data_IF_268897858383
#
_entry.id   IF_268897858383
#
_cell.length_a   1.000
_cell.length_b   1.000
_cell.length_c   1.000
_cell.angle_alpha   90.00
_cell.angle_beta   90.00
_cell.angle_gamma   90.00
#
_symmetry.space_group_name_H-M   'P 1'
#
loop_
_entity.id
_entity.type
_entity.pdbx_description
1 polymer ?
#
# COMPACT_ATOMS: atom_id res chain seq x y z
N UNK A 1 13.01 0.93 25.70
CA UNK A 1 13.86 1.06 24.04
C UNK A 1 13.45 2.02 23.32
N UNK A 2 14.81 2.86 23.13
CA UNK A 2 14.75 4.07 22.28
C UNK A 2 13.98 3.35 20.87
N UNK A 3 12.96 3.69 20.80
CA UNK A 3 12.39 3.12 19.69
C UNK A 3 12.88 4.11 18.07
N UNK A 4 13.63 4.97 18.34
CA UNK A 4 14.14 5.84 17.12
C UNK A 4 15.45 5.19 17.04
N UNK A 5 15.98 4.85 17.21
CA UNK A 5 17.46 4.36 17.05
C UNK A 5 17.23 3.51 15.49
N UNK A 6 18.61 2.99 14.92
CA UNK A 6 18.56 2.39 12.93
C UNK A 6 18.16 3.90 12.26
N UNK A 7 18.23 2.73 10.65
CA UNK A 7 17.87 3.32 9.34
C UNK A 7 16.81 4.19 9.37
N UNK A 8 16.83 5.17 8.92
CA UNK A 8 14.55 5.37 8.54
C UNK A 8 14.24 5.14 7.09
N UNK A 9 14.30 4.21 7.17
CA UNK A 9 13.91 3.29 5.84
C UNK A 9 12.81 2.39 6.22
N UNK A 10 11.99 1.69 5.34
CA UNK A 10 11.48 0.76 5.52
C UNK A 10 11.95 -0.43 6.03
N UNK A 11 12.74 -0.83 5.86
CA UNK A 11 13.77 -2.20 6.31
C UNK A 11 13.94 -1.65 8.18
N UNK A 12 14.54 -0.26 8.38
CA UNK A 12 14.36 0.07 10.07
C UNK A 12 13.35 -0.28 10.67
N UNK A 13 12.42 0.45 10.00
CA UNK A 13 10.79 0.19 10.20
C UNK A 13 10.33 -0.62 10.41
N UNK A 14 10.69 -2.05 9.53
CA UNK A 14 10.55 -3.78 10.24
C UNK A 14 11.19 -3.73 11.71
N UNK A 15 12.88 -3.93 11.39
CA UNK A 15 13.29 -3.81 12.45
C UNK A 15 12.52 -3.61 13.97
N UNK A 16 12.10 -2.57 13.88
CA UNK A 16 12.34 -1.64 15.07
C UNK A 16 10.65 -1.95 15.74
N UNK A 17 9.86 -1.98 14.76
CA UNK A 17 8.24 -2.96 14.72
C UNK A 17 8.42 -4.38 15.54
N UNK A 18 9.55 -5.11 14.90
CA UNK A 18 9.73 -6.63 15.78
C UNK A 18 10.55 -6.37 16.95
N UNK A 19 10.72 -5.20 17.79
CA UNK A 19 10.85 -5.18 18.86
C UNK A 19 9.68 -4.71 20.03
N UNK A 20 8.29 -5.03 19.89
CA UNK A 20 7.09 -4.68 20.24
C UNK A 20 6.92 -5.80 20.51
N UNK A 21 6.50 -6.30 21.82
CA UNK A 21 5.91 -7.91 22.56
C UNK A 21 4.95 -7.97 22.13
N UNK A 22 4.33 -9.28 21.37
CA UNK A 22 3.23 -9.89 20.76
C UNK A 22 2.71 -9.21 19.71
N UNK A 23 3.67 -8.41 18.64
CA UNK A 23 3.70 -7.89 17.89
C UNK A 23 3.32 -8.71 16.70
N UNK A 24 2.70 -9.63 15.78
CA UNK A 24 3.07 -10.61 14.59
C UNK A 24 3.38 -10.30 13.06
N UNK A 25 2.74 -9.44 13.30
CA UNK A 25 2.07 -8.59 11.58
C UNK A 25 1.71 -7.20 11.48
N UNK A 26 2.93 -6.95 10.40
CA UNK A 26 2.68 -5.15 10.09
C UNK A 26 2.14 -4.98 8.34
N UNK A 27 1.54 -3.92 8.63
CA UNK A 27 0.67 -3.40 6.93
C UNK A 27 1.78 -2.48 6.53
N UNK A 28 2.14 -2.42 5.09
CA UNK A 28 2.88 -1.63 4.39
C UNK A 28 1.91 -0.97 3.56
N UNK A 29 1.99 0.46 3.15
CA UNK A 29 1.98 1.37 2.45
C UNK A 29 2.09 1.26 0.73
N UNK A 30 1.51 0.78 0.19
CA UNK A 30 1.74 0.90 -1.48
C UNK A 30 1.01 2.00 -2.27
N UNK A 31 2.04 2.89 -3.15
CA UNK A 31 3.30 2.40 -3.81
C UNK A 31 4.16 3.60 -2.85
N UNK A 32 4.34 3.47 -1.25
CA UNK A 32 5.09 4.56 -0.30
C UNK A 32 6.44 3.79 -0.15
N UNK A 33 5.92 2.56 0.12
CA UNK A 33 6.86 1.52 0.84
C UNK A 33 7.76 0.52 0.13
N UNK A 34 7.46 0.38 -1.42
CA UNK A 34 7.34 -0.33 -2.23
C UNK A 34 7.16 -0.13 -3.59
N UNK A 35 8.23 -0.55 -4.50
CA UNK A 35 8.14 -0.51 -5.65
C UNK A 35 7.85 -1.63 -6.38
N UNK A 36 7.22 -1.17 -7.90
CA UNK A 36 6.80 -2.38 -8.58
C UNK A 36 7.69 -2.30 -9.99
N UNK A 37 7.74 -3.61 -10.84
CA UNK A 37 7.30 -4.41 -10.59
C UNK A 37 7.98 -5.34 -9.40
N UNK A 38 6.78 -6.64 -8.70
CA UNK A 38 7.12 -7.28 -7.89
C UNK A 38 8.95 -8.02 -8.12
N UNK A 39 10.19 -8.05 -7.95
CA UNK A 39 11.75 -8.70 -8.09
C UNK A 39 11.78 -9.81 -7.39
N UNK A 40 12.52 -10.70 -7.79
CA UNK A 40 12.70 -11.73 -7.24
C UNK A 40 13.44 -11.25 -5.84
N UNK A 41 14.52 -10.44 -6.08
CA UNK A 41 15.80 -9.62 -5.31
C UNK A 41 14.84 -8.72 -4.31
N UNK A 42 13.76 -8.09 -4.63
CA UNK A 42 13.09 -7.00 -3.94
C UNK A 42 11.69 -8.31 -2.95
N UNK A 43 11.19 -8.99 -3.22
CA UNK A 43 10.52 -9.92 -2.47
C UNK A 43 11.80 -10.70 -1.79
N UNK A 44 12.59 -11.08 -2.13
CA UNK A 44 13.67 -11.83 -0.97
C UNK A 44 14.24 -11.07 0.20
N UNK A 45 14.08 -9.53 -0.12
CA UNK A 45 14.73 -8.23 0.69
C UNK A 45 13.87 -8.08 1.76
N UNK A 46 12.54 -8.06 1.27
CA UNK A 46 11.08 -8.18 2.26
C UNK A 46 11.27 -9.35 3.18
N UNK A 47 10.95 -10.06 3.08
CA UNK A 47 10.72 -11.54 3.45
C UNK A 47 12.07 -11.88 4.29
N UNK A 48 13.04 -11.40 3.95
CA UNK A 48 14.23 -11.45 4.90
C UNK A 48 14.41 -10.65 6.19
N UNK A 49 13.64 -9.37 5.93
CA UNK A 49 13.62 -8.21 7.09
C UNK A 49 12.57 -8.90 7.73
N UNK A 50 11.50 -9.20 7.35
CA UNK A 50 10.31 -9.73 8.40
C UNK A 50 10.72 -10.84 8.75
N UNK A 51 11.50 -11.58 8.31
CA UNK A 51 12.13 -13.10 9.48
C UNK A 51 12.89 -12.83 9.96
N UNK A 52 13.83 -12.08 9.89
CA UNK A 52 14.56 -11.19 10.91
C UNK A 52 13.97 -10.48 11.69
N UNK A 53 12.96 -9.37 11.81
CA UNK A 53 11.86 -9.44 12.93
C UNK A 53 11.22 -10.21 13.99
N UNK A 54 11.08 -10.98 13.25
CA UNK A 54 9.44 -12.23 13.90
C UNK A 54 8.75 -11.77 13.38
N UNK A 55 8.30 -11.11 12.33
CA UNK A 55 7.37 -10.46 11.82
C UNK A 55 6.69 -10.88 10.24
N UNK A 56 5.01 -11.03 10.38
CA UNK A 56 4.83 -11.69 8.72
C UNK A 56 4.21 -10.03 8.43
N UNK A 57 3.74 -10.31 6.68
CA UNK A 57 2.99 -9.15 6.19
C UNK A 57 1.35 -9.26 6.21
N UNK A 58 0.78 -8.38 7.72
CA UNK A 58 -0.81 -8.49 7.68
C UNK A 58 -1.15 -8.32 5.77
N UNK A 59 -1.03 -7.08 5.60
CA UNK A 59 -2.26 -6.37 4.58
C UNK A 59 -1.22 -5.29 3.57
N UNK A 60 -1.52 -5.26 2.44
CA UNK A 60 -1.48 -4.45 1.59
C UNK A 60 -1.94 -3.21 1.39
N UNK A 61 -1.63 -1.95 2.24
CA UNK A 61 -2.27 -0.80 1.54
C UNK A 61 -2.69 -0.30 1.27
N UNK A 62 -3.11 0.42 -0.03
CA UNK A 62 -3.30 1.15 -1.46
C UNK A 62 -3.27 2.43 -0.56
N UNK A 63 -2.78 3.56 -1.69
CA UNK A 63 -2.58 4.88 -1.48
C UNK A 63 -2.54 5.49 -2.67
N UNK A 64 -3.77 6.30 -2.90
CA UNK A 64 -3.33 6.46 -4.56
C UNK A 64 -2.64 8.10 -4.38
N UNK A 65 -1.58 7.79 -5.84
CA UNK A 65 -0.73 8.99 -5.20
C UNK A 65 -2.01 10.55 -5.81
N UNK A 66 -1.11 11.59 -5.41
CA UNK A 66 -1.62 12.82 -5.64
C UNK A 66 -2.28 13.46 -6.99
N UNK A 67 -2.29 13.04 -8.52
CA UNK A 67 -2.67 12.96 -9.49
C UNK A 67 -3.85 12.56 -9.78
N UNK A 68 -4.22 11.10 -8.69
CA UNK A 68 -5.34 10.97 -8.88
C UNK A 68 -6.19 11.32 -8.12
N UNK A 69 -6.54 13.18 -7.46
CA UNK A 69 -7.03 13.59 -5.95
C UNK A 69 -8.33 14.21 -7.20
N UNK A 70 -8.63 14.12 -8.66
CA UNK A 70 -10.25 14.36 -9.08
C UNK A 70 -10.46 13.24 -9.22
N UNK A 71 -10.55 11.73 -8.62
CA UNK A 71 -10.97 10.62 -8.49
C UNK A 71 -9.66 9.64 -9.20
N UNK A 72 -9.83 8.64 -8.28
CA UNK A 72 -8.70 7.56 -8.52
C UNK A 72 -9.74 6.45 -9.82
N UNK A 73 -10.53 5.57 -9.24
CA UNK A 73 -11.78 4.78 -10.04
C UNK A 73 -12.91 5.64 -10.65
N UNK A 74 -12.51 6.54 -9.90
CA UNK A 74 -14.12 7.57 -10.41
C UNK A 74 -13.45 8.54 -11.20
N UNK A 75 -12.48 8.76 -11.59
CA UNK A 75 -12.22 9.97 -11.88
C UNK A 75 -12.67 10.52 -13.22
N UNK A 76 -13.00 11.53 -13.90
CA UNK A 76 -13.57 11.58 -15.24
C UNK A 76 -12.18 11.07 -16.35
N UNK A 77 -11.23 11.41 -16.21
CA UNK A 77 -10.42 10.74 -16.86
C UNK A 77 -10.14 9.23 -17.35
N UNK A 78 -10.34 8.40 -18.21
CA UNK A 78 -10.26 7.23 -18.36
C UNK A 78 -8.46 6.69 -17.96
N UNK A 79 -7.84 7.34 -18.68
CA UNK A 79 -6.48 7.02 -18.15
C UNK A 79 -6.13 6.83 -16.48
N UNK A 80 -6.68 8.06 -16.16
CA UNK A 80 -6.44 7.59 -14.54
C UNK A 80 -7.44 6.67 -13.99
N UNK A 81 -8.76 6.39 -14.34
CA UNK A 81 -9.42 4.97 -14.10
C UNK A 81 -8.64 3.65 -14.09
N UNK A 82 -7.91 3.57 -15.78
CA UNK A 82 -6.84 2.38 -15.60
C UNK A 82 -5.50 1.95 -15.54
N UNK A 83 -4.88 3.42 -14.74
CA UNK A 83 -3.92 3.57 -13.71
C UNK A 83 -4.29 3.28 -12.31
N UNK A 84 -5.29 3.80 -12.38
CA UNK A 84 -5.60 3.16 -10.40
C UNK A 84 -5.94 1.62 -10.54
N UNK A 85 -6.77 1.22 -11.55
CA UNK A 85 -6.81 -0.42 -11.05
C UNK A 85 -5.62 -1.04 -11.51
N UNK A 86 -4.67 -0.81 -12.54
CA UNK A 86 -3.45 -1.43 -12.46
C UNK A 86 -2.38 -0.69 -11.13
N UNK A 87 -2.29 0.13 -10.62
CA UNK A 87 -1.85 0.05 -9.41
C UNK A 87 -2.49 -0.63 -8.26
N UNK A 88 -3.75 -1.33 -7.92
CA UNK A 88 -3.97 -1.82 -7.35
C UNK A 88 -4.14 -3.26 -7.47
N UNK A 89 -3.69 -3.87 -8.91
CA UNK A 89 -3.24 -4.93 -9.34
C UNK A 89 -1.76 -5.43 -8.50
N UNK A 90 -0.77 -4.41 -8.28
CA UNK A 90 0.40 -4.05 -8.16
C UNK A 90 0.68 -4.31 -6.98
N UNK A 91 -0.57 -3.77 -5.78
CA UNK A 91 -0.54 -4.25 -4.14
C UNK A 91 -0.96 -5.60 -4.04
N UNK A 92 -1.90 -6.21 -5.15
CA UNK A 92 -2.10 -7.44 -4.80
C UNK A 92 -1.12 -8.43 -5.52
N UNK A 93 -0.33 -8.09 -6.33
CA UNK A 93 1.43 -8.72 -6.54
C UNK A 93 1.78 -8.74 -5.28
N UNK A 94 1.82 -7.58 -4.24
CA UNK A 94 2.73 -7.58 -3.39
C UNK A 94 2.52 -8.13 -2.21
N UNK A 95 1.21 -8.49 -1.91
CA UNK A 95 0.33 -8.92 -0.98
C UNK A 95 0.51 -10.30 -1.50
N UNK A 96 0.08 -10.69 -2.87
CA UNK A 96 0.84 -12.60 -2.79
C UNK A 96 2.46 -12.97 -2.24
N UNK A 97 3.56 -12.00 -3.10
CA UNK A 97 4.75 -12.16 -2.78
C UNK A 97 4.90 -12.32 -1.17
N UNK A 98 4.54 -11.54 -0.38
CA UNK A 98 4.49 -11.77 1.25
C UNK A 98 3.81 -12.59 1.65
N UNK A 99 2.97 -13.04 1.38
CA UNK A 99 1.55 -14.30 1.62
C UNK A 99 0.83 -13.48 2.55
N UNK A 100 0.80 -12.33 2.20
CA UNK A 100 -0.87 -11.38 2.92
C UNK A 100 -1.74 -11.72 2.55
N UNK A 101 -2.90 -12.06 2.88
CA UNK A 101 -4.19 -12.66 2.54
C UNK A 101 -5.29 -11.24 2.33
N UNK A 102 -4.61 -9.95 2.30
CA UNK A 102 -5.39 -8.81 2.34
C UNK A 102 -4.39 -7.55 1.75
N UNK A 103 -5.85 -6.80 0.71
CA UNK A 103 -5.48 -5.65 -0.15
C UNK A 103 -6.24 -4.83 0.89
N UNK A 104 -6.23 -3.88 1.46
CA UNK A 104 -6.94 -2.67 1.95
C UNK A 104 -6.96 -1.41 0.79
N UNK A 105 -8.20 -1.49 0.28
CA UNK A 105 -8.03 -0.19 -0.83
C UNK A 105 -8.88 0.90 0.32
N UNK A 106 -7.92 1.79 0.33
CA UNK A 106 -8.94 3.11 0.80
C UNK A 106 -9.17 3.83 -0.60
N UNK A 107 -10.25 4.47 -0.86
CA UNK A 107 -10.78 4.98 -1.96
C UNK A 107 -10.92 6.90 -1.48
N UNK A 108 -9.77 7.13 -0.89
CA UNK A 108 -9.72 8.75 -0.27
C UNK A 108 -10.05 9.73 -1.25
N UNK A 109 -10.12 9.60 -2.71
CA UNK A 109 -10.21 10.26 -3.61
C UNK A 109 -11.26 10.23 -4.69
N UNK A 110 -12.00 8.79 -4.07
CA UNK A 110 -13.29 9.05 -5.32
C UNK A 110 -14.28 9.08 -4.68
N UNK A 111 -14.86 10.81 -4.96
CA UNK A 111 -15.72 11.44 -4.18
C UNK A 111 -15.90 12.60 -4.28
N UNK A 112 -16.67 13.10 -4.18
CA UNK A 112 -17.16 15.08 -4.21
C UNK A 112 -17.14 15.89 -3.42
N UNK A 113 -16.43 17.23 -3.40
CA UNK A 113 -16.74 18.10 -2.18
C UNK A 113 -18.35 19.03 -2.28
N UNK A 114 -18.81 19.08 -3.19
CA UNK A 114 -19.45 20.05 -3.76
C UNK A 114 -20.84 19.18 -4.49
N UNK A 115 -22.21 19.49 -4.35
CA UNK A 115 -23.22 19.57 -5.00
C UNK A 115 -23.20 19.61 -6.31
N UNK A 116 -23.38 18.49 -7.40
CA UNK A 116 -23.38 18.70 -8.51
C UNK A 116 -22.15 19.33 -9.44
N UNK A 117 -21.15 18.53 -8.48
CA UNK A 117 -19.62 18.67 -9.01
C UNK A 117 -19.42 17.67 -9.51
N UNK A 118 -20.61 16.85 -9.98
CA UNK A 118 -20.21 15.16 -10.95
C UNK A 118 -21.30 14.55 -10.97
N UNK A 119 -21.76 14.01 -12.24
CA UNK A 119 -22.74 12.95 -12.52
C UNK A 119 -22.56 12.24 -11.87
N UNK A 120 -23.90 11.72 -10.96
CA UNK A 120 -24.18 11.13 -9.63
C UNK A 120 -24.34 9.76 -10.73
N UNK A 121 -24.97 9.55 -11.73
CA UNK A 121 -25.22 8.18 -12.75
C UNK A 121 -23.96 7.96 -13.42
N UNK A 122 -22.98 8.09 -13.52
CA UNK A 122 -21.59 8.19 -13.83
C UNK A 122 -20.90 7.23 -12.52
N UNK A 123 -21.04 7.79 -11.07
CA UNK A 123 -20.09 7.34 -10.11
C UNK A 123 -21.09 5.85 -9.25
N UNK A 124 -21.41 5.07 -9.96
CA UNK A 124 -22.27 4.63 -9.09
C UNK A 124 -22.73 2.82 -10.13
#
# INVERSE_FOLDING_TARGET
LDLWDGPDDVFGWIARQGQVEGLDLIDFNYPQHMEAPVTETSQAQFLEALDSAGLGCGAICLRFPKDMQAGAYTSPDREIRERAVQLTKEACDWARALGADEVVVWSAFCGYDYSLQVDYDSLY
#
